data_IF_926457515445
#
_entry.id   IF_926457515445
#
_cell.length_a   1.000
_cell.length_b   1.000
_cell.length_c   1.000
_cell.angle_alpha   90.00
_cell.angle_beta   90.00
_cell.angle_gamma   90.00
#
_symmetry.space_group_name_H-M   'P 1'
#
loop_
_entity.id
_entity.type
_entity.pdbx_description
1 polymer ?
#
# COMPACT_ATOMS: atom_id res chain seq x y z
N UNK A 1 3.47 4.80 14.07
CA UNK A 1 4.21 4.99 13.05
C UNK A 1 4.43 4.82 12.11
N UNK A 2 5.24 5.79 10.90
CA UNK A 2 5.67 5.09 9.23
C UNK A 2 5.63 3.54 9.00
N UNK A 3 5.42 3.95 7.93
CA UNK A 3 5.48 2.22 7.66
C UNK A 3 6.97 1.63 6.60
N UNK A 4 7.82 2.88 6.69
CA UNK A 4 9.15 2.69 6.17
C UNK A 4 10.36 2.65 7.62
N UNK A 5 9.95 2.82 8.96
CA UNK A 5 10.42 2.85 10.09
C UNK A 5 10.20 1.29 10.32
N UNK A 6 9.01 0.78 10.02
CA UNK A 6 8.21 -0.23 10.58
C UNK A 6 8.92 -1.41 10.00
N UNK A 7 9.35 -1.42 8.64
CA UNK A 7 10.07 -2.18 7.61
C UNK A 7 11.60 -2.06 8.12
N UNK A 8 12.26 -1.06 8.11
CA UNK A 8 13.51 -0.72 8.75
C UNK A 8 14.44 -1.58 9.89
N UNK A 9 12.33 -1.51 10.89
CA UNK A 9 12.69 -2.25 12.25
C UNK A 9 12.28 -3.61 11.81
N UNK A 10 11.10 -4.16 11.86
CA UNK A 10 10.93 -5.63 11.29
C UNK A 10 11.69 -6.64 10.20
N UNK A 11 11.69 -5.97 9.06
CA UNK A 11 12.32 -6.23 7.80
C UNK A 11 13.59 -5.39 7.67
N UNK A 12 14.64 -5.76 8.89
CA UNK A 12 15.61 -4.87 8.03
C UNK A 12 17.07 -5.04 6.66
N UNK A 13 16.87 -4.33 5.87
CA UNK A 13 17.27 -4.21 4.82
C UNK A 13 16.62 -4.38 3.77
N UNK A 14 15.35 -4.19 3.66
CA UNK A 14 14.40 -4.67 2.78
C UNK A 14 14.67 -4.32 1.56
N UNK A 15 14.76 -2.72 1.56
CA UNK A 15 15.56 -2.33 -0.03
C UNK A 15 16.39 -3.30 -1.14
N UNK A 16 17.08 -4.20 -0.27
CA UNK A 16 18.20 -5.14 -0.75
C UNK A 16 17.41 -6.62 -1.03
N UNK A 17 16.16 -6.88 -0.69
CA UNK A 17 15.62 -8.33 -0.03
C UNK A 17 14.57 -8.62 -2.06
N UNK A 18 14.27 -9.21 -1.58
CA UNK A 18 13.50 -9.92 -2.79
C UNK A 18 11.90 -9.27 -2.40
N UNK A 19 10.99 -9.44 -3.51
CA UNK A 19 9.62 -8.90 -2.92
C UNK A 19 9.04 -10.40 -2.34
N UNK A 20 9.64 -11.85 -2.84
CA UNK A 20 9.15 -12.86 -2.17
C UNK A 20 9.66 -12.99 -0.70
N UNK A 21 10.96 -12.88 -0.44
CA UNK A 21 11.58 -12.97 1.00
C UNK A 21 10.97 -11.71 1.79
N UNK A 22 10.42 -10.31 1.03
CA UNK A 22 9.99 -9.75 2.47
C UNK A 22 8.67 -9.68 2.66
N UNK A 23 7.44 -10.21 1.42
CA UNK A 23 6.43 -10.73 1.61
C UNK A 23 6.48 -12.03 2.90
N UNK A 24 7.33 -12.80 2.74
CA UNK A 24 7.19 -13.62 3.36
C UNK A 24 7.70 -13.73 5.11
N UNK A 25 8.57 -12.43 4.94
CA UNK A 25 8.39 -11.43 6.23
C UNK A 25 7.80 -11.13 6.90
N UNK A 26 6.77 -10.47 5.69
CA UNK A 26 5.83 -10.13 6.63
C UNK A 26 4.04 -10.67 6.79
N UNK A 27 4.22 -11.74 5.96
CA UNK A 27 3.31 -12.49 6.43
C UNK A 27 3.29 -13.44 7.89
N UNK A 28 4.89 -13.55 8.08
CA UNK A 28 5.18 -14.13 9.35
C UNK A 28 4.96 -13.33 10.40
N UNK A 29 5.01 -12.06 10.34
CA UNK A 29 5.01 -10.99 11.24
C UNK A 29 3.36 -11.15 11.70
N UNK A 30 2.50 -11.09 10.36
CA UNK A 30 1.01 -11.35 10.56
C UNK A 30 0.20 -10.38 10.04
N UNK A 31 -0.92 -10.42 10.96
CA UNK A 31 -2.02 -8.94 10.78
C UNK A 31 -1.68 -7.79 11.75
N UNK A 32 -1.82 -6.53 11.32
CA UNK A 32 -1.06 -5.35 11.98
C UNK A 32 -2.51 -4.39 11.85
N UNK A 33 -2.29 -3.50 12.88
CA UNK A 33 -3.22 -2.17 12.60
C UNK A 33 -2.55 -1.19 11.66
N UNK A 34 -3.39 -0.96 10.65
CA UNK A 34 -2.77 0.38 9.76
C UNK A 34 -3.48 1.54 9.38
N UNK A 35 -3.67 2.62 9.82
CA UNK A 35 -4.14 3.31 9.33
C UNK A 35 -3.48 4.25 8.74
N UNK A 36 -4.41 5.15 7.74
CA UNK A 36 -4.39 6.06 6.38
C UNK A 36 -4.17 7.06 6.74
N UNK A 37 -3.20 7.76 6.14
CA UNK A 37 -2.87 9.20 6.34
C UNK A 37 -3.97 10.06 5.77
N UNK A 38 -4.56 9.32 4.58
CA UNK A 38 -4.66 10.28 3.82
C UNK A 38 -6.43 10.39 4.17
N UNK A 39 -7.01 9.38 4.76
CA UNK A 39 -8.77 9.38 5.29
C UNK A 39 -8.87 8.70 6.76
N UNK A 40 -9.88 8.99 7.56
CA UNK A 40 -10.12 8.94 8.63
C UNK A 40 -10.65 7.60 8.77
N UNK A 41 -9.53 6.17 8.37
CA UNK A 41 -9.72 5.21 8.17
C UNK A 41 -8.67 4.00 8.76
N UNK A 42 -8.97 3.20 9.62
CA UNK A 42 -7.73 1.82 9.71
C UNK A 42 -8.39 0.60 9.30
N UNK A 43 -7.58 -0.58 9.37
CA UNK A 43 -7.42 -1.75 8.98
C UNK A 43 -6.55 -2.63 9.65
N UNK A 44 -7.16 -3.62 10.33
CA UNK A 44 -6.36 -4.91 10.57
C UNK A 44 -6.04 -5.69 9.56
N UNK A 45 -4.78 -5.95 9.12
CA UNK A 45 -4.61 -7.02 7.84
C UNK A 45 -3.32 -7.09 7.75
N UNK A 46 -2.80 -7.99 7.20
CA UNK A 46 -1.18 -8.27 6.60
C UNK A 46 -0.54 -7.25 5.27
N UNK A 47 0.19 -6.91 5.51
CA UNK A 47 0.84 -6.30 4.70
C UNK A 47 1.48 -6.87 3.65
N UNK A 48 1.27 -6.69 2.12
CA UNK A 48 1.72 -6.96 0.76
C UNK A 48 2.49 -6.14 -0.08
N UNK A 49 3.75 -6.23 -0.19
CA UNK A 49 4.39 -5.29 -1.11
C UNK A 49 4.30 -5.99 -2.52
N UNK A 50 4.09 -4.78 -3.55
CA UNK A 50 3.76 -4.84 -4.71
C UNK A 50 5.19 -4.45 -5.75
N UNK A 51 4.96 -5.30 -6.78
CA UNK A 51 6.17 -5.33 -7.73
C UNK A 51 6.00 -3.65 -8.22
N UNK A 52 4.96 -2.96 -7.97
CA UNK A 52 4.58 -1.35 -9.18
C UNK A 52 5.13 -0.27 -8.19
N UNK A 53 4.85 0.75 -8.33
CA UNK A 53 4.83 2.28 -8.11
C UNK A 53 3.96 3.01 -8.64
N UNK A 54 4.24 4.20 -7.85
CA UNK A 54 2.84 5.00 -7.90
C UNK A 54 2.50 5.36 -9.41
N UNK A 55 3.60 5.75 -10.30
CA UNK A 55 3.53 6.34 -11.46
C UNK A 55 3.29 4.70 -12.63
N UNK A 56 3.26 3.64 -11.97
CA UNK A 56 2.97 2.55 -13.30
C UNK A 56 1.98 1.61 -13.30
N UNK A 57 1.32 1.92 -11.65
CA UNK A 57 -0.04 1.55 -11.59
C UNK A 57 -0.69 2.16 -11.89
N UNK A 58 -1.18 1.37 -13.05
CA UNK A 58 -2.94 1.88 -13.69
C UNK A 58 -3.88 0.82 -13.63
N UNK A 59 -5.29 1.49 -13.24
CA UNK A 59 -6.36 1.12 -13.05
C UNK A 59 -7.62 2.49 -13.67
N UNK A 60 -8.59 2.06 -14.33
CA UNK A 60 -9.89 2.49 -14.44
C UNK A 60 -10.36 2.94 -13.22
N UNK A 61 -10.03 4.74 -13.21
CA UNK A 61 -10.78 5.43 -12.47
C UNK A 61 -12.02 5.34 -12.69
N UNK A 62 -13.62 5.48 -12.29
CA UNK A 62 -14.80 5.18 -12.69
C UNK A 62 -15.41 6.24 -12.64
N UNK A 63 -14.92 7.26 -11.41
CA UNK A 63 -15.55 8.25 -10.88
C UNK A 63 -15.76 9.59 -11.94
N UNK A 64 -14.49 9.38 -13.07
CA UNK A 64 -14.00 10.52 -13.90
C UNK A 64 -13.82 9.38 -15.47
N UNK A 65 -14.40 8.30 -15.54
CA UNK A 65 -14.67 7.14 -16.44
C UNK A 65 -12.96 7.59 -17.33
N UNK A 66 -11.80 7.24 -16.78
CA UNK A 66 -10.50 6.96 -17.65
C UNK A 66 -9.78 6.21 -16.94
N UNK A 67 -8.51 5.65 -17.23
CA UNK A 67 -7.26 4.94 -16.86
C UNK A 67 -6.30 6.10 -15.94
N UNK A 68 -6.08 5.75 -15.13
CA UNK A 68 -5.03 6.94 -14.06
C UNK A 68 -3.92 6.02 -13.32
N UNK A 69 -2.94 6.34 -13.09
CA UNK A 69 -1.95 6.04 -12.55
C UNK A 69 -2.66 5.94 -10.63
N UNK A 70 -1.77 5.68 -9.82
CA UNK A 70 -2.03 5.83 -8.59
C UNK A 70 -1.36 6.88 -8.44
N UNK A 71 -0.31 7.48 -8.46
CA UNK A 71 0.18 9.09 -8.45
C UNK A 71 -0.83 10.34 -8.84
N UNK A 72 -2.00 9.74 -9.51
CA UNK A 72 -2.81 10.62 -10.39
C UNK A 72 -4.41 10.74 -9.48
N UNK A 73 -4.73 9.55 -8.98
CA UNK A 73 -5.45 9.40 -8.03
C UNK A 73 -5.82 10.25 -7.07
N UNK A 74 -4.36 9.94 -6.18
CA UNK A 74 -3.99 10.59 -5.08
C UNK A 74 -4.27 12.09 -4.99
N UNK A 75 -3.84 12.32 -6.47
CA UNK A 75 -3.45 14.03 -6.71
C UNK A 75 -5.10 14.64 -6.89
N UNK A 76 -5.97 13.49 -7.89
CA UNK A 76 -7.35 13.96 -8.07
C UNK A 76 -8.66 13.61 -6.48
N UNK A 77 -8.27 12.50 -6.51
CA UNK A 77 -9.30 12.59 -5.48
C UNK A 77 -9.30 13.35 -3.91
N UNK A 78 -7.57 13.38 -3.43
CA UNK A 78 -6.94 13.87 -2.37
C UNK A 78 -6.76 14.90 -2.30
N UNK A 79 -6.14 15.63 -3.65
CA UNK A 79 -5.22 16.61 -3.29
C UNK A 79 -3.97 16.64 -2.78
N UNK A 80 -3.02 15.21 -2.72
CA UNK A 80 -1.87 14.81 -1.73
C UNK A 80 -1.24 14.37 -3.54
N UNK A 81 0.44 15.14 -3.32
CA UNK A 81 1.15 15.19 -4.57
C UNK A 81 2.27 14.18 -3.55
N UNK A 82 2.17 12.88 -4.47
CA UNK A 82 3.34 11.84 -3.31
C UNK A 82 4.65 12.17 -3.77
N UNK A 83 5.07 12.04 -2.47
CA UNK A 83 7.02 12.96 -2.53
C UNK A 83 7.65 11.69 -2.41
N UNK A 84 7.17 9.87 -2.82
CA UNK A 84 7.88 8.89 -3.26
C UNK A 84 7.45 7.90 -3.86
N UNK A 85 7.17 9.04 -5.04
CA UNK A 85 5.78 7.83 -6.03
C UNK A 85 6.80 6.45 -6.90
N UNK A 86 8.31 6.95 -7.07
CA UNK A 86 8.95 5.88 -7.55
C UNK A 86 9.14 4.29 -5.88
N UNK A 87 8.43 4.47 -4.84
CA UNK A 87 8.37 3.34 -3.85
C UNK A 87 7.35 2.33 -4.54
N UNK A 88 7.66 1.40 -3.97
CA UNK A 88 6.38 0.07 -4.33
C UNK A 88 5.14 0.51 -3.34
N UNK A 89 4.37 -0.08 -4.01
CA UNK A 89 2.76 0.06 -3.41
C UNK A 89 2.62 -1.03 -2.60
N UNK A 90 1.72 -0.92 -1.62
CA UNK A 90 1.24 -1.84 -1.00
C UNK A 90 -0.52 -2.21 -0.75
N UNK A 91 -0.62 -4.04 -0.85
CA UNK A 91 -1.98 -4.27 -0.61
C UNK A 91 -1.83 -4.71 0.92
N UNK A 92 -3.01 -4.43 1.15
CA UNK A 92 -3.49 -4.79 2.37
C UNK A 92 -4.42 -6.06 2.53
N UNK A 93 -3.84 -7.13 2.83
CA UNK A 93 -5.03 -8.43 3.06
C UNK A 93 -5.88 -8.17 4.23
N UNK A 94 -6.99 -8.12 4.52
CA UNK A 94 -7.70 -7.85 5.43
C UNK A 94 -7.95 -9.04 6.54
N UNK A 95 -7.70 -9.47 7.60
CA UNK A 95 -7.90 -10.18 8.82
C UNK A 95 -9.30 -10.83 8.64
N UNK A 96 -10.24 -10.57 8.05
CA UNK A 96 -12.22 -10.20 8.53
C UNK A 96 -12.52 -10.26 7.39
N UNK A 97 -11.81 -10.39 6.24
CA UNK A 97 -12.96 -10.31 4.82
C UNK A 97 -12.95 -11.78 4.12
N UNK A 98 -14.35 -12.29 3.61
CA UNK A 98 -14.30 -13.29 3.24
C UNK A 98 -14.44 -13.69 1.42
N UNK A 99 -14.44 -12.30 1.06
CA UNK A 99 -14.01 -12.21 -0.45
C UNK A 99 -12.83 -11.60 -0.97
N UNK A 100 -12.56 -12.31 -2.12
CA UNK A 100 -11.15 -12.30 -2.61
C UNK A 100 -11.24 -10.93 -3.35
N UNK A 101 -11.20 -9.53 -2.71
CA UNK A 101 -11.17 -8.55 -4.06
C UNK A 101 -10.26 -8.54 -4.42
N UNK A 102 -10.64 -8.46 -5.87
CA UNK A 102 -9.94 -8.08 -7.30
C UNK A 102 -9.20 -7.08 -7.00
N UNK A 103 -7.80 -7.09 -7.29
CA UNK A 103 -6.72 -5.96 -7.19
C UNK A 103 -7.20 -5.03 -8.03
N UNK A 104 -8.16 -4.45 -7.26
CA UNK A 104 -8.30 -2.42 -7.27
C UNK A 104 -7.57 -1.72 -6.69
N UNK A 105 -7.38 -0.49 -7.27
CA UNK A 105 -6.69 0.81 -6.73
C UNK A 105 -6.91 1.12 -5.66
N UNK A 106 -8.50 0.93 -5.17
CA UNK A 106 -8.90 0.88 -3.70
C UNK A 106 -8.12 0.30 -2.50
N UNK A 107 -6.85 -1.13 -3.36
CA UNK A 107 -6.45 -1.43 -2.46
C UNK A 107 -4.53 -1.71 -2.80
N UNK A 108 -4.29 -0.44 -3.38
CA UNK A 108 -2.87 0.18 -3.66
C UNK A 108 -2.89 1.49 -3.13
N UNK A 109 -1.40 0.99 -2.11
CA UNK A 109 -1.14 2.55 -1.35
C UNK A 109 0.18 2.92 -1.32
N UNK A 110 0.37 3.81 -1.57
CA UNK A 110 1.46 4.19 -1.43
C UNK A 110 1.78 4.47 -0.07
N UNK A 111 3.52 3.89 -0.04
CA UNK A 111 4.49 3.52 1.77
C UNK A 111 4.09 5.21 2.31
N UNK A 112 4.23 6.12 1.77
CA UNK A 112 4.11 7.17 2.76
C UNK A 112 2.72 7.24 3.31
N UNK A 113 1.85 6.77 3.10
CA UNK A 113 0.40 6.98 3.57
C UNK A 113 -0.22 6.06 4.39
N UNK A 114 0.80 4.89 4.90
CA UNK A 114 0.39 4.15 5.63
C UNK A 114 1.10 4.46 7.16
N UNK A 115 0.60 4.15 8.16
CA UNK A 115 0.70 4.43 9.41
C UNK A 115 0.66 3.09 10.64
N UNK A 116 1.66 2.40 11.36
CA UNK A 116 1.22 1.00 11.66
C UNK A 116 1.36 1.45 13.35
N UNK A 117 0.63 1.17 13.73
CA UNK A 117 0.14 1.38 15.25
C UNK A 117 0.99 -0.05 15.51
#
# INVERSE_FOLDING_TARGET
MELANFLDTKCPGWQRRSLTTINDRLSNIGSITITFAHRQREIVGTLVMESFNSNNAFFWYRDINRWCTVNQYYFIQYGIDLTLPETNLFRILPSFCLEEDEISPSNLFPMELLLID
#
